data_IF_718357138483
#
_entry.id   IF_718357138483
#
_cell.length_a   1.000
_cell.length_b   1.000
_cell.length_c   1.000
_cell.angle_alpha   90.00
_cell.angle_beta   90.00
_cell.angle_gamma   90.00
#
_symmetry.space_group_name_H-M   'P 1'
#
loop_
_entity.id
_entity.type
_entity.pdbx_description
1 polymer ?
#
# COMPACT_ATOMS: atom_id res chain seq x y z
N UNK A 1 -43.57 -9.45 5.79
CA UNK A 1 -44.15 -10.55 5.52
C UNK A 1 -45.31 -10.86 6.16
N UNK A 2 -45.78 -10.06 7.00
CA UNK A 2 -47.16 -9.83 7.89
C UNK A 2 -48.42 -9.87 6.78
N UNK A 3 -48.07 -8.49 5.87
CA UNK A 3 -49.44 -8.66 5.22
C UNK A 3 -50.20 -9.53 4.46
N UNK A 4 -48.82 -10.20 3.33
CA UNK A 4 -49.45 -10.95 2.75
C UNK A 4 -50.11 -12.41 3.19
N UNK A 5 -49.53 -12.85 4.43
CA UNK A 5 -49.98 -14.08 5.34
C UNK A 5 -51.61 -13.47 5.67
N UNK A 6 -52.02 -11.87 6.03
CA UNK A 6 -53.38 -11.71 6.01
C UNK A 6 -54.21 -12.09 4.91
N UNK A 7 -53.55 -11.06 3.68
CA UNK A 7 -54.55 -11.45 2.20
C UNK A 7 -54.83 -12.80 2.09
N UNK A 8 -54.29 -13.62 2.55
CA UNK A 8 -54.06 -15.14 2.16
C UNK A 8 -55.27 -15.38 3.03
N UNK A 9 -55.01 -15.07 4.12
CA UNK A 9 -55.95 -15.87 5.23
C UNK A 9 -57.21 -15.22 5.20
N UNK A 10 -57.23 -13.62 4.87
CA UNK A 10 -58.88 -13.37 4.83
C UNK A 10 -59.21 -13.71 3.25
N UNK A 11 -59.09 -13.86 1.94
CA UNK A 11 -59.21 -14.61 1.10
C UNK A 11 -59.76 -16.04 1.39
N UNK A 12 -59.13 -17.17 1.86
CA UNK A 12 -59.40 -18.75 2.67
C UNK A 12 -60.52 -17.96 3.42
N UNK A 13 -60.37 -17.35 4.30
CA UNK A 13 -62.02 -17.40 5.05
C UNK A 13 -62.90 -16.81 4.65
N UNK A 14 -62.67 -16.06 3.58
CA UNK A 14 -64.03 -15.64 2.56
C UNK A 14 -65.01 -16.83 1.72
N UNK A 15 -63.73 -17.23 1.23
CA UNK A 15 -64.25 -18.72 0.76
C UNK A 15 -65.01 -19.40 1.16
N UNK A 16 -64.81 -19.56 2.60
CA UNK A 16 -65.13 -20.56 3.26
C UNK A 16 -66.74 -20.17 3.41
N UNK A 17 -66.41 -18.57 4.46
CA UNK A 17 -67.98 -17.93 4.25
C UNK A 17 -69.01 -17.98 3.31
N UNK A 18 -68.23 -18.04 2.25
CA UNK A 18 -69.50 -17.59 0.83
C UNK A 18 -70.07 -18.92 0.48
N UNK A 19 -69.32 -20.16 1.27
CA UNK A 19 -69.78 -21.27 0.36
C UNK A 19 -71.29 -21.61 1.61
N UNK A 20 -71.04 -21.62 2.78
CA UNK A 20 -72.48 -21.63 3.46
C UNK A 20 -73.39 -20.38 3.96
N UNK A 21 -72.92 -19.48 3.22
CA UNK A 21 -73.78 -18.03 3.68
C UNK A 21 -75.00 -18.27 2.11
N UNK A 22 -74.31 -19.31 0.91
CA UNK A 22 -74.73 -19.20 0.01
C UNK A 22 -76.30 -19.97 -0.12
N UNK A 23 -76.18 -20.71 0.92
CA UNK A 23 -77.46 -21.91 1.79
C UNK A 23 -78.65 -20.36 2.10
N UNK A 24 -78.05 -19.87 2.46
CA UNK A 24 -79.17 -18.77 3.20
C UNK A 24 -79.39 -17.68 2.51
N UNK A 25 -78.91 -17.40 0.96
CA UNK A 25 -79.08 -16.52 -0.21
C UNK A 25 -78.11 -15.02 0.04
N UNK A 26 -77.34 -15.19 1.12
CA UNK A 26 -76.72 -14.22 1.63
C UNK A 26 -74.92 -13.83 0.95
N UNK A 27 -74.10 -13.04 0.52
CA UNK A 27 -73.14 -12.94 0.15
C UNK A 27 -72.56 -12.13 0.90
N UNK A 28 -71.38 -12.49 1.31
CA UNK A 28 -69.99 -12.52 1.41
C UNK A 28 -69.22 -11.04 0.38
N UNK A 29 -69.23 -9.52 1.10
CA UNK A 29 -68.73 -8.52 0.46
C UNK A 29 -67.64 -8.75 0.39
N UNK A 30 -66.88 -8.53 1.93
CA UNK A 30 -65.06 -8.37 2.29
C UNK A 30 -65.16 -8.64 3.61
N UNK A 31 -64.13 -9.35 4.08
CA UNK A 31 -63.97 -10.20 4.63
C UNK A 31 -62.25 -9.54 5.50
N UNK A 32 -62.18 -8.77 6.45
CA UNK A 32 -60.79 -8.07 7.26
C UNK A 32 -60.45 -9.01 8.54
N UNK A 33 -59.70 -9.07 8.66
CA UNK A 33 -58.45 -9.75 10.00
C UNK A 33 -58.52 -8.21 10.47
N UNK A 34 -59.20 -8.15 11.65
CA UNK A 34 -58.62 -7.16 12.47
C UNK A 34 -57.40 -7.64 13.75
N UNK A 35 -57.14 -8.04 14.62
CA UNK A 35 -56.28 -8.73 15.29
C UNK A 35 -56.00 -10.06 15.59
N UNK A 36 -54.88 -10.87 14.67
CA UNK A 36 -54.61 -11.76 15.63
C UNK A 36 -53.30 -11.68 16.68
N UNK A 37 -53.36 -12.22 17.94
CA UNK A 37 -52.62 -12.00 18.66
C UNK A 37 -52.04 -13.34 19.29
N UNK A 38 -50.96 -13.93 18.45
CA UNK A 38 -50.29 -15.37 19.19
C UNK A 38 -50.50 -15.18 21.01
N UNK A 39 -50.54 -16.81 21.19
CA UNK A 39 -50.43 -16.79 22.68
C UNK A 39 -49.06 -16.48 22.68
N UNK A 40 -48.55 -16.31 24.46
CA UNK A 40 -47.44 -15.30 24.85
C UNK A 40 -46.37 -16.31 24.61
N UNK A 41 -46.53 -17.73 24.67
CA UNK A 41 -45.33 -18.76 24.54
C UNK A 41 -44.93 -19.23 22.85
N UNK A 42 -45.43 -18.82 22.11
CA UNK A 42 -45.26 -18.61 20.52
C UNK A 42 -44.68 -17.47 20.67
N UNK A 43 -45.46 -16.55 20.93
CA UNK A 43 -44.17 -14.74 21.34
C UNK A 43 -42.68 -15.05 21.68
N UNK A 44 -42.57 -16.00 22.76
CA UNK A 44 -41.42 -15.78 23.58
C UNK A 44 -40.54 -16.64 22.16
N UNK A 45 -41.05 -17.72 22.19
CA UNK A 45 -40.34 -18.67 21.20
C UNK A 45 -39.75 -18.09 20.05
N UNK A 46 -40.86 -17.37 19.32
CA UNK A 46 -40.43 -16.73 17.81
C UNK A 46 -39.11 -15.11 18.44
N UNK A 47 -39.46 -14.60 19.30
CA UNK A 47 -38.32 -14.06 19.58
C UNK A 47 -36.63 -14.26 20.27
N UNK A 48 -36.57 -15.43 20.82
CA UNK A 48 -35.62 -15.97 21.32
C UNK A 48 -35.22 -16.79 19.80
N UNK A 49 -35.82 -17.27 18.88
CA UNK A 49 -35.83 -17.76 17.48
C UNK A 49 -34.86 -16.22 16.57
N UNK A 50 -36.18 -15.21 16.45
CA UNK A 50 -35.56 -13.82 15.83
C UNK A 50 -34.43 -13.33 16.22
N UNK A 51 -33.94 -13.15 17.83
CA UNK A 51 -32.86 -12.73 17.88
C UNK A 51 -31.44 -13.63 17.99
N UNK A 52 -31.62 -14.84 17.70
CA UNK A 52 -30.98 -15.80 17.51
C UNK A 52 -30.20 -16.52 15.74
N UNK A 53 -31.46 -15.18 15.30
CA UNK A 53 -30.75 -15.73 13.70
C UNK A 53 -30.33 -14.56 13.79
N UNK A 54 -30.64 -12.83 13.60
CA UNK A 54 -30.19 -11.98 14.00
C UNK A 54 -29.15 -11.88 14.76
N UNK A 55 -29.01 -12.28 15.56
CA UNK A 55 -27.22 -12.38 16.06
C UNK A 55 -26.23 -13.03 14.91
N UNK A 56 -26.53 -14.28 14.75
CA UNK A 56 -26.01 -14.98 13.57
C UNK A 56 -25.69 -14.76 12.30
N UNK A 57 -27.09 -13.57 11.97
CA UNK A 57 -26.44 -13.15 10.98
C UNK A 57 -25.34 -11.65 10.86
N UNK A 58 -25.63 -11.18 12.18
CA UNK A 58 -24.46 -9.95 12.41
C UNK A 58 -23.42 -10.41 12.43
N UNK A 59 -22.82 -11.77 13.11
CA UNK A 59 -21.46 -11.66 13.35
C UNK A 59 -21.38 -12.29 11.73
N UNK A 60 -22.31 -12.87 10.71
CA UNK A 60 -21.45 -13.34 9.88
C UNK A 60 -21.39 -12.40 9.20
N UNK A 61 -21.68 -10.79 8.70
CA UNK A 61 -21.69 -9.73 8.31
C UNK A 61 -20.41 -9.40 8.85
N UNK A 62 -20.24 -9.35 10.13
CA UNK A 62 -19.07 -8.78 11.07
C UNK A 62 -17.95 -9.48 10.23
N UNK A 63 -17.98 -10.86 10.49
CA UNK A 63 -16.89 -11.57 9.92
C UNK A 63 -16.80 -11.51 8.36
N UNK A 64 -17.55 -11.31 7.26
CA UNK A 64 -17.12 -11.18 6.13
C UNK A 64 -16.62 -9.65 6.18
N UNK A 65 -17.24 -8.93 6.97
CA UNK A 65 -16.47 -7.18 6.66
C UNK A 65 -15.31 -7.60 7.53
N UNK A 66 -14.65 -8.13 8.24
CA UNK A 66 -13.49 -8.07 8.38
C UNK A 66 -12.35 -8.58 7.39
N UNK A 67 -12.70 -10.00 6.97
CA UNK A 67 -11.88 -10.17 5.68
C UNK A 67 -12.19 -9.53 4.70
N UNK A 68 -13.21 -9.16 4.34
CA UNK A 68 -13.03 -8.05 3.37
C UNK A 68 -11.95 -6.91 3.45
N UNK A 69 -11.85 -6.08 4.58
CA UNK A 69 -11.04 -4.98 5.13
C UNK A 69 -9.64 -5.59 5.32
N UNK A 70 -9.44 -6.76 5.84
CA UNK A 70 -8.01 -7.34 5.69
C UNK A 70 -7.74 -7.54 4.31
N UNK A 71 -8.44 -8.29 3.16
CA UNK A 71 -7.88 -8.24 2.21
C UNK A 71 -7.62 -6.73 1.33
N UNK A 72 -8.66 -5.88 1.69
CA UNK A 72 -8.01 -4.72 0.94
C UNK A 72 -6.86 -4.34 1.45
N UNK A 73 -6.67 -4.11 2.97
CA UNK A 73 -5.31 -3.69 3.35
C UNK A 73 -3.99 -4.63 2.76
N UNK A 74 -3.98 -6.04 2.59
CA UNK A 74 -3.33 -6.63 1.73
C UNK A 74 -2.89 -6.10 0.70
N UNK A 75 -3.85 -5.81 -0.25
CA UNK A 75 -3.54 -4.91 -1.69
C UNK A 75 -3.07 -3.72 -1.59
N UNK A 76 -3.67 -3.29 -0.80
CA UNK A 76 -3.04 -1.57 -0.70
C UNK A 76 -1.55 -1.39 -0.20
N UNK A 77 -1.23 -2.81 0.72
CA UNK A 77 0.24 -2.88 1.03
C UNK A 77 0.70 -3.48 -0.31
N UNK A 78 0.50 -4.27 -0.62
CA UNK A 78 1.00 -4.89 -2.27
C UNK A 78 1.42 -3.35 -3.04
N UNK A 79 0.26 -3.14 -3.53
CA UNK A 79 0.53 -1.55 -4.31
C UNK A 79 1.07 -0.44 -3.85
N UNK A 80 1.13 -0.13 -2.52
CA UNK A 80 2.12 0.55 -2.30
C UNK A 80 3.37 0.50 -2.48
N UNK A 81 3.48 -1.04 -1.96
CA UNK A 81 5.59 -1.90 -2.18
C UNK A 81 5.77 -1.69 -3.59
N UNK A 82 4.76 -1.78 -4.38
CA UNK A 82 4.81 -1.54 -5.82
C UNK A 82 5.38 -0.33 -6.59
N UNK A 83 4.83 0.19 -5.91
CA UNK A 83 4.88 1.73 -6.37
C UNK A 83 5.84 2.24 -6.17
N UNK A 84 6.44 2.24 -5.12
CA UNK A 84 7.92 2.64 -3.95
C UNK A 84 9.02 2.17 -4.88
N UNK A 85 8.63 0.68 -5.41
CA UNK A 85 9.76 0.06 -5.91
C UNK A 85 9.95 0.67 -7.61
N UNK A 86 9.15 0.98 -7.87
CA UNK A 86 8.90 1.64 -9.32
C UNK A 86 9.07 2.60 -9.27
N UNK A 87 8.62 3.57 -8.91
CA UNK A 87 9.16 4.92 -8.37
C UNK A 87 10.81 5.49 -7.80
N UNK A 88 11.30 4.04 -6.78
CA UNK A 88 12.80 4.04 -7.08
C UNK A 88 13.04 3.63 -8.43
N UNK A 89 12.99 2.52 -8.66
CA UNK A 89 13.95 2.51 -10.59
C UNK A 89 13.93 3.71 -11.40
N UNK A 90 12.57 4.46 -11.33
CA UNK A 90 12.30 5.87 -12.12
C UNK A 90 13.08 6.47 -11.54
N UNK A 91 13.62 6.89 -10.39
CA UNK A 91 14.64 7.62 -10.17
C UNK A 91 16.00 7.25 -9.95
N UNK A 92 16.27 5.94 -10.29
CA UNK A 92 17.60 5.55 -10.68
C UNK A 92 17.81 5.48 -11.86
N UNK A 93 16.44 5.30 -12.78
CA UNK A 93 17.12 5.51 -14.20
C UNK A 93 17.73 6.86 -14.54
N UNK A 94 16.52 7.73 -14.25
CA UNK A 94 16.91 9.23 -14.53
C UNK A 94 17.56 9.78 -13.95
N UNK A 95 18.76 9.38 -12.37
CA UNK A 95 20.05 9.48 -11.96
C UNK A 95 20.86 8.87 -13.22
N UNK A 96 20.95 7.74 -13.31
CA UNK A 96 21.77 7.26 -14.72
C UNK A 96 21.33 7.84 -15.83
N UNK A 97 20.76 8.04 -16.76
CA UNK A 97 20.68 9.07 -18.01
C UNK A 97 20.73 10.44 -17.57
N UNK A 98 20.89 11.03 -16.76
CA UNK A 98 21.56 12.55 -16.35
C UNK A 98 23.34 12.64 -16.36
N UNK A 99 23.54 11.08 -15.56
CA UNK A 99 24.83 11.08 -15.55
C UNK A 99 25.93 10.41 -17.06
N UNK A 100 24.98 9.41 -17.91
CA UNK A 100 25.62 9.29 -19.08
C UNK A 100 25.22 10.55 -20.23
N UNK A 101 24.07 11.25 -19.89
CA UNK A 101 23.95 12.69 -20.59
C UNK A 101 25.23 13.80 -20.16
N UNK A 102 25.62 13.95 -19.09
CA UNK A 102 26.92 14.69 -18.38
C UNK A 102 27.87 14.14 -19.01
N UNK A 103 28.40 12.80 -18.89
CA UNK A 103 29.41 12.09 -19.72
C UNK A 103 29.74 12.25 -20.77
N UNK A 104 28.68 12.30 -21.60
CA UNK A 104 28.92 12.39 -23.22
C UNK A 104 28.79 13.34 -23.68
N UNK A 105 28.32 14.68 -23.10
CA UNK A 105 28.82 16.05 -23.30
C UNK A 105 30.44 16.56 -22.61
N UNK A 106 30.83 16.12 -21.31
CA UNK A 106 32.25 16.34 -21.45
C UNK A 106 33.40 15.20 -22.66
N UNK A 107 32.76 14.26 -22.87
CA UNK A 107 33.89 13.70 -23.49
C UNK A 107 33.62 14.49 -25.64
N UNK A 108 32.60 15.22 -25.39
CA UNK A 108 32.23 15.97 -26.88
C UNK A 108 32.99 17.29 -27.37
N UNK A 109 32.83 18.02 -25.83
CA UNK A 109 33.53 19.34 -25.92
C UNK A 109 34.47 19.26 -24.91
N UNK A 110 35.13 18.51 -24.10
CA UNK A 110 36.19 18.37 -23.08
C UNK A 110 37.19 17.94 -24.20
N UNK A 111 37.86 18.29 -25.39
CA UNK A 111 38.57 17.71 -25.50
C UNK A 111 39.95 19.05 -26.25
N UNK A 112 40.89 18.58 -26.54
CA UNK A 112 42.40 19.08 -26.86
C UNK A 112 42.97 20.24 -25.67
N UNK A 113 43.17 21.51 -25.89
CA UNK A 113 43.74 22.36 -24.91
C UNK A 113 42.88 22.55 -23.56
N UNK A 114 41.21 22.06 -23.74
CA UNK A 114 40.86 22.31 -22.56
C UNK A 114 41.46 21.51 -21.38
N UNK A 115 41.56 19.99 -21.74
CA UNK A 115 41.88 18.90 -20.96
C UNK A 115 43.26 19.18 -20.31
N UNK A 116 44.19 19.67 -21.56
CA UNK A 116 45.87 20.18 -20.74
C UNK A 116 45.52 21.39 -20.14
N UNK A 117 44.42 22.58 -20.08
CA UNK A 117 44.28 23.52 -18.61
C UNK A 117 43.67 22.99 -17.58
N UNK A 118 42.95 22.26 -18.03
CA UNK A 118 42.58 21.43 -16.63
C UNK A 118 42.90 20.54 -15.80
N UNK A 119 44.16 19.63 -16.60
CA UNK A 119 45.53 19.01 -15.76
C UNK A 119 46.07 20.06 -15.17
N UNK A 120 46.86 21.09 -15.91
CA UNK A 120 47.75 22.05 -14.98
C UNK A 120 47.02 22.90 -13.69
N UNK A 121 45.96 23.07 -13.72
CA UNK A 121 44.74 23.58 -12.86
C UNK A 121 44.97 22.88 -11.22
N UNK A 122 44.71 21.37 -11.97
CA UNK A 122 44.73 20.43 -10.74
C UNK A 122 46.16 20.35 -10.23
N UNK A 123 46.85 20.14 -11.09
CA UNK A 123 48.48 20.15 -10.46
C UNK A 123 48.73 21.79 -9.73
N UNK A 124 48.35 22.57 -10.63
CA UNK A 124 48.24 24.11 -9.79
C UNK A 124 47.71 23.87 -8.62
N UNK A 125 46.65 23.82 -8.16
CA UNK A 125 45.62 23.01 -6.91
C UNK A 125 46.31 22.58 -5.49
N UNK A 126 46.75 21.07 -6.45
CA UNK A 126 47.21 19.91 -5.67
C UNK A 126 48.94 20.90 -4.65
N UNK A 127 49.62 21.27 -5.72
CA UNK A 127 50.70 21.85 -5.50
C UNK A 127 50.83 23.34 -4.07
N UNK A 128 49.52 24.06 -4.53
CA UNK A 128 49.50 24.65 -3.24
C UNK A 128 48.74 24.19 -2.20
N UNK A 129 48.03 23.63 -2.10
CA UNK A 129 47.57 22.76 -0.43
C UNK A 129 48.51 21.91 -0.01
N UNK A 130 48.97 20.97 -0.59
CA UNK A 130 50.61 19.78 -0.13
C UNK A 130 51.11 20.15 -0.04
N UNK A 131 51.99 21.48 -0.66
CA UNK A 131 53.15 22.21 -0.20
C UNK A 131 54.20 22.60 1.30
N UNK A 132 55.01 22.37 1.84
CA UNK A 132 54.92 22.25 2.99
C UNK A 132 56.34 23.68 2.81
N UNK A 133 56.28 24.58 3.18
CA UNK A 133 57.55 25.43 3.09
C UNK A 133 58.02 25.16 4.37
N UNK A 134 59.39 24.49 4.17
CA UNK A 134 60.40 24.31 5.37
C UNK A 134 61.08 26.03 5.19
N UNK A 135 61.01 26.42 6.55
CA UNK A 135 61.96 28.00 6.47
C UNK A 135 63.16 27.51 7.31
N UNK A 136 64.48 27.71 7.16
CA UNK A 136 65.39 27.77 8.13
C UNK A 136 66.27 28.77 8.02
N UNK A 137 66.78 28.87 8.76
CA UNK A 137 68.25 30.24 9.38
C UNK A 137 68.58 30.43 8.73
N UNK A 138 69.06 29.80 7.67
CA UNK A 138 69.95 29.74 6.17
C UNK A 138 69.31 30.59 5.15
N UNK A 139 67.85 30.16 5.28
CA UNK A 139 67.37 31.04 4.13
C UNK A 139 65.73 29.86 3.52
N UNK A 140 64.80 30.57 3.01
CA UNK A 140 63.96 29.51 2.37
C UNK A 140 64.04 28.81 1.46
N UNK A 141 64.18 27.42 1.37
CA UNK A 141 64.70 26.53 0.68
C UNK A 141 63.09 25.27 0.13
N UNK A 142 62.56 26.10 -0.52
CA UNK A 142 61.34 24.89 -0.83
C UNK A 142 61.93 23.62 -1.64
N UNK A 143 61.41 22.67 -0.15
CA UNK A 143 61.98 21.49 -1.20
C UNK A 143 60.49 20.71 -1.59
N UNK A 144 60.11 19.99 -2.78
CA UNK A 144 59.08 19.68 -2.82
C UNK A 144 59.39 18.19 -2.31
N UNK A 145 58.37 17.99 -1.17
CA UNK A 145 58.44 16.55 -0.70
C UNK A 145 57.27 15.41 -1.60
N UNK A 146 57.07 15.00 -3.09
CA UNK A 146 56.47 14.23 -3.68
C UNK A 146 56.37 13.21 -2.71
N UNK A 147 55.04 13.20 -1.72
CA UNK A 147 54.89 12.01 -0.88
C UNK A 147 55.09 10.39 -2.34
N UNK A 148 55.62 9.35 -1.87
CA UNK A 148 55.06 7.98 -2.26
C UNK A 148 55.94 6.72 -1.05
N UNK A 149 55.13 7.07 -0.08
CA UNK A 149 54.56 5.48 0.13
C UNK A 149 55.43 4.79 1.27
N UNK A 150 54.42 3.79 1.95
CA UNK A 150 55.18 2.23 1.96
C UNK A 150 53.58 1.55 1.32
N UNK A 151 54.11 0.44 0.75
CA UNK A 151 53.47 -1.07 0.18
C UNK A 151 54.09 -1.49 1.91
N UNK A 152 52.61 -2.18 2.02
CA UNK A 152 53.14 -3.53 3.17
C UNK A 152 52.99 -4.62 2.47
N UNK A 153 54.16 -5.09 2.37
CA UNK A 153 54.74 -6.20 1.42
C UNK A 153 55.68 -6.94 2.61
N UNK A 154 55.58 -7.29 4.15
CA UNK A 154 56.33 -7.72 4.31
C UNK A 154 57.12 -9.06 4.27
N UNK A 155 58.47 -9.03 4.24
CA UNK A 155 60.00 -10.11 3.81
C UNK A 155 60.15 -10.46 5.42
N UNK A 156 59.92 -11.60 5.34
CA UNK A 156 60.79 -12.58 6.39
C UNK A 156 61.54 -13.20 5.79
N UNK A 157 62.73 -13.07 5.92
CA UNK A 157 63.93 -13.71 4.78
C UNK A 157 64.74 -14.84 5.63
N UNK A 158 64.72 -16.48 4.89
CA UNK A 158 66.11 -16.73 4.44
C UNK A 158 66.47 -18.16 5.15
N UNK A 159 67.35 -18.95 4.71
CA UNK A 159 68.31 -18.60 3.41
C UNK A 159 68.38 -20.33 3.27
N UNK A 160 69.29 -20.50 2.15
CA UNK A 160 69.90 -21.94 1.28
C UNK A 160 69.02 -23.11 0.94
#
# INVERSE_FOLDING_TARGET
>A
ESLVAREKIATNLKTVLDTFTTEWGLTVSKVEIRLIDPPDDIKKAMHKQKTAEQERRSMRLLATGEFEAAEQQKLAAIQRAEGDREAAIKVAQGRAEAIRLVNEAAERYFVGNAQTLKQIEMVETSLKSNAKIIVTDKGINPTLLLGEMPMTVTNEKHPV
#
